data_IF_598398531300
#
_entry.id   IF_598398531300
#
_cell.length_a   1.000
_cell.length_b   1.000
_cell.length_c   1.000
_cell.angle_alpha   90.00
_cell.angle_beta   90.00
_cell.angle_gamma   90.00
#
_symmetry.space_group_name_H-M   'P 1'
#
loop_
_entity.id
_entity.type
_entity.pdbx_description
1 polymer ?
#
# COMPACT_ATOMS: atom_id res chain seq x y z
N UNK A 1 1.37 45.67 -16.38
CA UNK A 1 0.07 46.31 -15.46
C UNK A 1 -0.81 45.86 -16.66
N UNK A 2 -1.82 45.54 -15.57
CA UNK A 2 -3.47 44.92 -16.33
C UNK A 2 -3.98 46.67 -16.42
N UNK A 3 -4.79 46.33 -18.04
CA UNK A 3 -5.69 47.76 -18.67
C UNK A 3 -6.26 47.66 -17.13
N UNK A 4 -7.24 46.97 -15.86
CA UNK A 4 -7.20 47.22 -14.75
C UNK A 4 -6.73 48.20 -13.79
N UNK A 5 -5.52 47.24 -13.52
CA UNK A 5 -5.07 48.03 -12.60
C UNK A 5 -4.48 49.56 -12.85
N UNK A 6 -4.03 49.94 -14.65
CA UNK A 6 -3.73 51.00 -14.69
C UNK A 6 -4.88 52.35 -14.86
N UNK A 7 -6.25 51.64 -15.22
CA UNK A 7 -7.42 52.45 -14.67
C UNK A 7 -7.52 53.09 -13.04
N UNK A 8 -7.17 52.06 -12.09
CA UNK A 8 -7.48 51.43 -10.67
C UNK A 8 -6.42 53.05 -10.46
N UNK A 9 -5.19 52.99 -10.82
CA UNK A 9 -4.01 53.73 -10.19
C UNK A 9 -4.27 55.41 -11.00
N UNK A 10 -4.94 55.50 -12.36
CA UNK A 10 -5.32 56.84 -12.65
C UNK A 10 -6.38 56.97 -11.83
N UNK A 11 -7.47 56.17 -11.34
CA UNK A 11 -8.30 57.00 -10.28
C UNK A 11 -7.98 57.15 -9.18
N UNK A 12 -7.05 56.64 -8.65
CA UNK A 12 -6.35 56.86 -6.97
C UNK A 12 -5.69 58.16 -7.14
N UNK A 13 -4.55 58.68 -8.51
CA UNK A 13 -3.96 59.87 -8.71
C UNK A 13 -4.93 60.91 -8.97
N UNK A 14 -6.23 60.56 -9.23
CA UNK A 14 -7.11 61.82 -9.49
C UNK A 14 -7.94 62.06 -7.96
N UNK A 15 -7.87 61.58 -7.06
CA UNK A 15 -8.21 61.76 -5.48
C UNK A 15 -7.92 62.76 -5.11
N UNK A 16 -8.61 63.34 -4.51
CA UNK A 16 -9.09 65.24 -4.50
C UNK A 16 -8.13 65.76 -2.50
N UNK A 17 -8.60 64.69 -2.19
CA UNK A 17 -7.54 65.39 -0.60
C UNK A 17 -7.50 63.57 0.13
N UNK A 18 -6.22 63.79 0.93
CA UNK A 18 -5.83 62.60 1.88
C UNK A 18 -6.87 61.52 2.23
N UNK A 19 -8.25 62.06 2.35
CA UNK A 19 -9.42 61.23 3.20
C UNK A 19 -9.40 60.25 2.21
N UNK A 20 -10.04 60.87 0.69
CA UNK A 20 -9.89 59.35 -0.58
C UNK A 20 -9.30 59.13 -0.92
N UNK A 21 -7.88 59.26 -0.96
CA UNK A 21 -6.61 58.48 -0.81
C UNK A 21 -7.05 57.34 -0.12
N UNK A 22 -7.70 57.45 0.94
CA UNK A 22 -6.93 56.47 2.58
C UNK A 22 -8.57 55.77 1.84
N UNK A 23 -9.27 55.89 1.56
CA UNK A 23 -10.73 55.23 1.57
C UNK A 23 -10.59 54.36 0.72
N UNK A 24 -9.93 55.27 -0.87
CA UNK A 24 -9.51 54.04 -1.76
C UNK A 24 -8.38 52.88 -1.70
N UNK A 25 -7.20 52.93 -0.43
CA UNK A 25 -6.55 52.33 -0.02
C UNK A 25 -7.35 51.25 0.93
N UNK A 26 -8.00 51.83 1.74
CA UNK A 26 -8.61 50.97 2.61
C UNK A 26 -9.45 49.75 1.80
N UNK A 27 -10.43 50.42 1.01
CA UNK A 27 -11.53 49.32 -0.11
C UNK A 27 -10.62 48.44 -0.52
N UNK A 28 -9.31 48.84 -1.32
CA UNK A 28 -8.70 48.00 -1.70
C UNK A 28 -7.88 46.58 -1.01
N UNK A 29 -7.52 47.19 0.43
CA UNK A 29 -7.01 46.37 0.95
C UNK A 29 -8.33 45.26 1.74
N UNK A 30 -9.58 45.59 1.89
CA UNK A 30 -10.72 44.78 2.04
C UNK A 30 -11.10 43.65 0.79
N UNK A 31 -10.95 44.21 -0.09
CA UNK A 31 -10.85 43.39 -1.85
C UNK A 31 -10.21 42.52 -1.68
N UNK A 32 -8.72 42.90 -0.96
CA UNK A 32 -7.64 42.05 -1.19
C UNK A 32 -7.75 40.85 -0.10
N UNK A 33 -8.48 41.15 0.84
CA UNK A 33 -8.60 40.14 2.47
C UNK A 33 -9.98 39.19 1.79
N UNK A 34 -10.47 40.09 1.33
CA UNK A 34 -12.04 39.19 0.90
C UNK A 34 -11.89 38.16 -0.10
N UNK A 35 -10.66 38.71 -1.44
CA UNK A 35 -9.99 37.77 -2.06
C UNK A 35 -9.57 36.90 -1.48
N UNK A 36 -8.88 37.05 -0.52
CA UNK A 36 -7.71 36.21 0.15
C UNK A 36 -8.99 35.05 0.77
N UNK A 37 -9.92 35.31 1.46
CA UNK A 37 -10.67 35.02 1.95
C UNK A 37 -11.32 33.77 1.30
N UNK A 38 -12.05 34.56 0.16
CA UNK A 38 -12.40 33.32 -0.97
C UNK A 38 -11.49 32.27 -1.27
N UNK A 39 -10.00 32.38 -1.38
CA UNK A 39 -9.31 31.92 -1.75
C UNK A 39 -9.21 30.67 -0.59
N UNK A 40 -9.45 31.24 0.47
CA UNK A 40 -9.68 30.33 1.82
C UNK A 40 -10.51 29.36 1.27
N UNK A 41 -11.46 29.00 0.43
CA UNK A 41 -11.78 27.64 0.17
C UNK A 41 -10.41 26.73 0.21
N UNK A 42 -9.79 25.92 0.59
CA UNK A 42 -8.85 25.29 1.04
C UNK A 42 -8.69 24.23 0.13
N UNK A 43 -8.06 24.49 -0.95
CA UNK A 43 -7.94 23.36 -1.79
C UNK A 43 -7.37 21.95 -1.08
N UNK A 44 -8.36 21.17 -0.44
CA UNK A 44 -8.43 20.14 0.46
C UNK A 44 -7.35 19.22 -0.59
N UNK A 45 -6.23 18.98 0.36
CA UNK A 45 -5.40 18.20 -0.07
C UNK A 45 -5.45 16.94 -0.93
N UNK A 46 -5.58 16.68 -1.74
CA UNK A 46 -5.06 15.47 -2.53
C UNK A 46 -4.06 14.77 -2.69
N UNK A 47 -4.10 13.45 -2.35
CA UNK A 47 -2.78 12.44 -2.72
C UNK A 47 -2.58 12.97 -3.86
N UNK A 48 -1.23 13.11 -4.58
CA UNK A 48 -0.62 13.43 -6.05
C UNK A 48 -0.40 12.05 -6.89
N UNK A 49 -0.49 12.48 -8.49
CA UNK A 49 -0.70 11.20 -9.27
C UNK A 49 0.81 10.30 -8.90
N UNK A 50 2.04 10.87 -9.02
CA UNK A 50 3.08 10.35 -8.58
C UNK A 50 2.99 9.73 -7.29
N UNK A 51 2.57 10.28 -5.99
CA UNK A 51 2.29 9.80 -4.70
C UNK A 51 1.65 8.01 -5.15
N UNK A 52 0.52 8.60 -5.71
CA UNK A 52 -0.13 7.39 -5.89
C UNK A 52 0.25 6.19 -7.09
N UNK A 53 0.98 6.34 -7.50
CA UNK A 53 1.79 5.82 -8.51
C UNK A 53 2.95 4.59 -7.55
N UNK A 54 3.72 5.43 -6.62
CA UNK A 54 4.32 4.82 -5.88
C UNK A 54 3.41 3.89 -4.95
N UNK A 55 2.41 4.56 -3.84
CA UNK A 55 2.08 3.57 -3.24
C UNK A 55 1.06 2.31 -4.14
N UNK A 56 0.70 2.46 -5.03
CA UNK A 56 0.55 1.22 -6.17
C UNK A 56 1.90 0.12 -5.58
N UNK A 57 3.35 0.60 -6.22
CA UNK A 57 4.58 0.36 -6.59
C UNK A 57 4.58 -0.44 -5.07
N UNK A 58 4.32 -0.03 -4.01
CA UNK A 58 5.51 -0.33 -2.66
C UNK A 58 4.13 -1.48 -2.02
N UNK A 59 2.85 -0.69 -1.93
CA UNK A 59 1.33 -1.47 -1.98
C UNK A 59 1.80 -2.62 -2.34
N UNK A 60 2.49 -3.50 -3.83
CA UNK A 60 2.43 -4.63 -4.03
C UNK A 60 3.68 -5.63 -3.72
N UNK A 61 4.63 -4.61 -3.46
CA UNK A 61 5.51 -4.99 -2.90
C UNK A 61 5.59 -5.45 -1.79
N UNK A 62 4.81 -4.84 -0.70
CA UNK A 62 4.37 -5.10 1.25
C UNK A 62 3.32 -6.19 0.97
N UNK A 63 2.89 -6.59 0.02
CA UNK A 63 1.57 -7.59 0.26
C UNK A 63 2.39 -8.81 -0.44
N UNK A 64 3.33 -8.31 -1.00
CA UNK A 64 4.15 -9.81 -1.67
C UNK A 64 5.19 -9.63 -0.81
N UNK A 65 5.82 -9.76 0.46
CA UNK A 65 7.01 -9.79 1.59
C UNK A 65 6.54 -10.92 2.14
N UNK A 66 7.74 -12.14 1.88
CA UNK A 66 7.57 -12.99 1.93
C UNK A 66 7.33 -13.30 3.99
N UNK A 67 7.89 -12.34 4.95
CA UNK A 67 7.77 -12.05 5.80
C UNK A 67 6.68 -11.27 6.74
N UNK A 68 5.86 -10.68 5.73
CA UNK A 68 4.65 -9.99 6.56
C UNK A 68 3.79 -11.00 7.68
N UNK A 69 3.52 -10.21 8.85
CA UNK A 69 2.81 -10.82 9.86
C UNK A 69 1.64 -10.93 9.92
N UNK A 70 0.90 -9.83 9.38
CA UNK A 70 -0.81 -9.72 9.00
C UNK A 70 -0.74 -8.77 7.52
N UNK A 71 -1.46 -9.16 6.95
CA UNK A 71 -2.44 -8.70 5.99
C UNK A 71 -3.41 -7.30 5.39
N UNK A 72 -4.03 -7.50 7.17
CA UNK A 72 -5.16 -6.71 7.21
C UNK A 72 -4.42 -5.35 8.14
N UNK A 73 -4.07 -5.91 9.44
CA UNK A 73 -3.53 -5.27 10.83
C UNK A 73 -3.53 -3.70 10.85
N UNK A 74 -2.47 -3.57 10.90
CA UNK A 74 -1.90 -2.10 11.00
C UNK A 74 -1.08 -2.02 9.44
N UNK A 75 -1.80 -2.62 8.20
CA UNK A 75 -0.24 -2.69 7.49
C UNK A 75 -0.44 -1.16 6.88
N UNK A 76 -1.48 -0.51 6.42
CA UNK A 76 -1.10 0.84 5.82
C UNK A 76 -0.07 2.03 6.63
N UNK A 77 -0.22 1.53 7.75
CA UNK A 77 0.34 2.63 8.60
C UNK A 77 2.04 1.93 8.55
N UNK A 78 1.82 0.91 8.56
CA UNK A 78 3.52 0.19 7.98
C UNK A 78 4.15 0.59 6.94
N UNK A 79 3.58 0.30 5.95
CA UNK A 79 3.74 0.69 4.48
C UNK A 79 3.95 2.19 4.38
N UNK A 80 3.27 3.33 4.97
CA UNK A 80 3.55 4.42 5.43
C UNK A 80 4.92 4.70 5.94
N UNK A 81 5.09 4.47 7.16
CA UNK A 81 6.46 4.35 7.39
C UNK A 81 7.64 3.93 6.61
N UNK A 82 7.90 2.60 5.91
CA UNK A 82 8.17 2.21 5.04
C UNK A 82 8.70 3.00 4.31
N UNK A 83 7.58 3.63 3.56
CA UNK A 83 7.99 4.85 2.17
C UNK A 83 8.27 6.37 3.08
N UNK A 84 8.48 6.73 4.16
CA UNK A 84 8.92 7.50 5.10
C UNK A 84 10.33 7.08 4.95
N UNK A 85 11.13 6.42 5.33
CA UNK A 85 12.41 5.31 5.77
C UNK A 85 12.90 6.21 3.83
N UNK A 86 12.19 5.48 2.71
CA UNK A 86 12.51 4.90 1.88
C UNK A 86 12.75 6.68 0.91
N UNK A 87 12.17 8.11 1.88
CA UNK A 87 12.49 9.53 1.02
C UNK A 87 11.43 9.55 0.38
N UNK A 88 10.33 8.48 0.10
CA UNK A 88 9.62 9.01 -1.20
C UNK A 88 9.13 10.48 -1.23
N UNK A 89 8.94 11.14 -2.23
CA UNK A 89 8.44 12.70 -2.45
C UNK A 89 6.71 12.40 -2.15
N UNK A 90 6.87 13.61 -1.44
CA UNK A 90 5.12 14.53 -1.84
C UNK A 90 4.82 13.50 -0.77
N UNK A 91 5.14 12.88 0.48
CA UNK A 91 4.92 12.27 1.91
C UNK A 91 4.27 13.49 2.48
N UNK A 92 3.36 13.96 3.61
CA UNK A 92 3.31 14.73 4.06
C UNK A 92 3.79 14.16 5.80
N UNK A 93 4.28 15.37 5.87
CA UNK A 93 5.05 15.26 7.91
C UNK A 93 3.93 14.72 8.47
N UNK A 94 4.63 14.40 9.42
CA UNK A 94 3.96 13.43 10.38
C UNK A 94 2.77 14.24 11.33
N UNK A 95 3.19 15.10 11.85
CA UNK A 95 2.63 16.44 11.91
C UNK A 95 0.65 17.04 11.15
N UNK A 96 0.89 16.75 9.80
CA UNK A 96 -0.16 16.99 8.86
C UNK A 96 -1.46 16.15 9.52
N UNK A 97 -1.80 15.67 10.28
CA UNK A 97 -2.69 14.92 10.87
C UNK A 97 -3.84 14.59 9.58
N UNK A 98 -4.28 15.35 9.41
CA UNK A 98 -5.58 15.27 8.16
C UNK A 98 -4.80 14.74 7.17
N UNK A 99 -3.97 15.01 6.57
CA UNK A 99 -2.91 14.95 4.86
C UNK A 99 -2.88 13.15 5.15
N UNK A 100 -1.96 13.30 6.49
CA UNK A 100 -1.86 11.60 6.61
C UNK A 100 -2.95 11.05 7.04
N UNK A 101 -4.18 11.04 6.96
CA UNK A 101 -5.32 10.86 6.71
C UNK A 101 -5.71 10.08 5.79
N UNK A 102 -5.96 10.68 4.94
CA UNK A 102 -6.34 10.92 3.51
C UNK A 102 -4.97 9.77 2.68
N UNK A 103 -3.78 9.55 3.00
CA UNK A 103 -2.95 9.22 2.56
C UNK A 103 -3.12 8.02 3.19
N UNK A 104 -3.31 7.33 4.30
CA UNK A 104 -3.52 5.72 4.94
C UNK A 104 -4.86 5.67 4.12
N UNK A 105 -5.82 6.24 4.29
CA UNK A 105 -7.06 5.76 3.26
C UNK A 105 -6.72 5.05 2.06
N UNK A 106 -5.47 6.46 1.39
CA UNK A 106 -5.36 5.68 0.04
C UNK A 106 -4.32 4.37 -0.13
N UNK A 107 -3.68 4.32 0.77
CA UNK A 107 -2.61 3.10 1.19
C UNK A 107 -3.46 1.87 1.84
N UNK A 108 -4.80 2.09 2.58
CA UNK A 108 -5.35 1.25 2.72
C UNK A 108 -6.69 0.60 1.84
N UNK A 109 -7.01 1.65 0.57
CA UNK A 109 -7.80 0.94 -0.61
C UNK A 109 -6.69 -0.08 -1.33
N UNK A 110 -5.30 0.64 -1.62
CA UNK A 110 -4.88 -0.16 -2.47
C UNK A 110 -3.91 -1.81 -2.22
N UNK A 111 -4.22 -1.30 -0.63
CA UNK A 111 -3.74 -2.94 0.09
C UNK A 111 -4.63 -3.92 -0.30
N UNK A 112 -6.56 -3.77 -0.36
CA UNK A 112 -7.16 -4.30 -0.41
C UNK A 112 -7.40 -4.50 -1.97
N UNK A 113 -6.83 -3.93 -2.79
CA UNK A 113 -7.53 -4.16 -4.22
C UNK A 113 -5.51 -5.04 -4.11
N UNK A 114 -4.66 -4.89 -3.87
CA UNK A 114 -3.80 -5.96 -4.33
C UNK A 114 -3.55 -7.34 -3.78
N UNK A 115 -4.42 -7.02 -2.64
CA UNK A 115 -4.57 -8.56 -1.62
C UNK A 115 -5.63 -9.11 -3.06
N UNK A 116 -7.16 -8.41 -3.38
CA UNK A 116 -7.68 -9.25 -4.24
C UNK A 116 -7.42 -9.49 -5.62
N UNK A 117 -6.22 -9.02 -6.34
CA UNK A 117 -5.75 -8.92 -7.30
C UNK A 117 -4.75 -10.85 -7.22
N UNK A 118 -3.68 -10.85 -5.87
CA UNK A 118 -3.12 -11.91 -5.43
C UNK A 118 -3.95 -12.83 -5.03
N UNK A 119 -5.44 -13.03 -4.69
CA UNK A 119 -6.94 -13.90 -4.21
C UNK A 119 -6.84 -14.33 -5.66
N UNK A 120 -6.98 -13.92 -6.63
CA UNK A 120 -7.64 -13.88 -8.38
C UNK A 120 -6.43 -14.67 -8.86
N UNK A 121 -5.40 -14.20 -8.97
CA UNK A 121 -4.00 -14.96 -9.95
C UNK A 121 -3.63 -16.81 -9.10
N UNK A 122 -3.88 -16.36 -7.86
CA UNK A 122 -3.66 -17.70 -6.99
C UNK A 122 -5.09 -18.70 -7.57
N UNK A 123 -6.12 -18.23 -7.50
CA UNK A 123 -7.68 -19.05 -7.41
C UNK A 123 -7.21 -19.49 -9.30
N UNK A 124 -6.64 -18.29 -9.89
CA UNK A 124 -6.56 -18.45 -11.64
C UNK A 124 -5.32 -19.51 -11.75
N UNK A 125 -4.18 -19.91 -10.53
CA UNK A 125 -3.79 -20.87 -11.07
C UNK A 125 -3.57 -22.46 -10.38
N UNK A 126 -5.12 -22.41 -9.79
CA UNK A 126 -5.70 -23.45 -9.21
C UNK A 126 -5.93 -24.44 -10.60
N UNK A 127 -6.84 -24.04 -12.10
CA UNK A 127 -6.98 -24.64 -13.18
C UNK A 127 -6.10 -25.61 -13.44
N UNK A 128 -6.90 -26.80 -13.76
CA UNK A 128 -6.09 -27.55 -14.17
C UNK A 128 -5.09 -27.62 -15.25
N UNK A 129 -5.02 -26.65 -16.77
CA UNK A 129 -4.79 -26.58 -17.44
C UNK A 129 -3.62 -25.12 -17.23
N UNK A 130 -3.95 -24.32 -16.40
CA UNK A 130 -3.12 -22.70 -16.03
C UNK A 130 -1.63 -22.88 -16.41
N UNK A 131 -1.14 -21.72 -17.21
CA UNK A 131 0.00 -22.22 -17.23
C UNK A 131 0.87 -21.22 -15.91
N UNK A 132 0.19 -21.19 -14.96
CA UNK A 132 1.15 -20.32 -13.68
C UNK A 132 0.52 -21.48 -12.87
N UNK A 133 0.77 -22.89 -12.95
CA UNK A 133 0.14 -23.74 -12.07
C UNK A 133 1.31 -24.11 -10.90
N UNK A 134 2.47 -24.48 -11.64
CA UNK A 134 3.66 -24.61 -10.65
C UNK A 134 3.84 -22.98 -9.82
N UNK A 135 3.77 -23.43 -8.70
CA UNK A 135 4.80 -21.94 -7.47
C UNK A 135 5.48 -21.08 -8.17
N UNK A 136 6.57 -21.26 -8.99
CA UNK A 136 7.62 -20.58 -9.24
C UNK A 136 6.69 -19.59 -10.74
N UNK A 137 5.69 -20.21 -11.81
CA UNK A 137 5.41 -19.74 -12.97
C UNK A 137 4.52 -18.68 -12.32
N UNK A 138 3.63 -19.34 -10.54
CA UNK A 138 2.85 -18.38 -10.03
C UNK A 138 3.72 -16.99 -9.75
N UNK A 139 4.36 -17.28 -8.94
CA UNK A 139 5.47 -16.21 -8.73
C UNK A 139 5.56 -15.23 -9.45
N UNK A 140 5.97 -15.27 -10.70
CA UNK A 140 6.10 -14.29 -11.79
C UNK A 140 5.30 -13.94 -12.08
N UNK A 141 3.79 -14.18 -12.44
CA UNK A 141 2.84 -13.67 -12.53
C UNK A 141 2.21 -12.83 -11.30
N UNK A 142 2.09 -13.08 -10.36
CA UNK A 142 1.97 -12.53 -9.23
C UNK A 142 2.65 -11.25 -9.48
N UNK A 143 4.22 -11.20 -9.51
CA UNK A 143 5.26 -9.97 -9.25
C UNK A 143 4.89 -9.30 -10.82
N UNK A 144 4.40 -9.55 -11.66
CA UNK A 144 4.49 -9.12 -13.24
C UNK A 144 5.18 -8.37 -13.61
N UNK A 145 5.77 -7.10 -14.22
CA UNK A 145 6.12 -5.94 -14.36
C UNK A 145 6.99 -5.50 -13.52
N UNK A 146 6.73 -5.77 -12.04
CA UNK A 146 7.34 -5.05 -11.72
C UNK A 146 9.04 -5.30 -10.80
N UNK A 147 9.65 -4.67 -9.93
CA UNK A 147 11.10 -4.94 -9.98
C UNK A 147 11.28 -5.86 -8.29
N UNK A 148 10.03 -6.32 -8.09
CA UNK A 148 10.40 -7.56 -7.15
C UNK A 148 11.05 -8.32 -7.63
N UNK A 149 12.14 -8.71 -6.76
CA UNK A 149 12.74 -9.76 -6.96
C UNK A 149 12.25 -10.79 -6.22
N UNK A 150 11.94 -12.62 -6.78
CA UNK A 150 11.06 -13.64 -6.73
C UNK A 150 12.34 -14.37 -5.74
N UNK A 151 11.93 -15.06 -4.26
CA UNK A 151 12.73 -15.36 -3.30
C UNK A 151 12.45 -16.77 -2.93
N UNK A 152 12.59 -17.90 -3.10
CA UNK A 152 12.00 -19.10 -2.08
C UNK A 152 11.29 -18.34 -0.84
N UNK A 153 11.62 -18.14 -0.48
CA UNK A 153 10.19 -17.57 1.03
C UNK A 153 9.38 -16.81 0.30
N UNK A 154 9.38 -16.27 -1.01
CA UNK A 154 8.04 -15.41 -1.47
C UNK A 154 7.07 -16.74 -2.00
N UNK A 155 8.02 -18.06 -2.77
CA UNK A 155 7.21 -19.19 -3.44
C UNK A 155 6.69 -19.81 -1.79
N UNK A 156 7.46 -20.03 -0.86
CA UNK A 156 6.76 -20.67 0.50
C UNK A 156 5.39 -19.76 0.66
N UNK A 157 5.50 -18.57 0.95
CA UNK A 157 4.56 -17.63 1.36
C UNK A 157 3.09 -17.76 0.27
N UNK A 158 3.14 -17.78 -1.22
CA UNK A 158 2.61 -18.13 -1.92
C UNK A 158 1.70 -19.41 -1.55
N UNK A 159 2.42 -20.42 -1.08
CA UNK A 159 1.78 -21.86 -1.45
C UNK A 159 1.62 -21.97 -0.09
N UNK A 160 1.33 -20.98 1.22
CA UNK A 160 0.41 -20.89 2.06
C UNK A 160 -0.53 -19.89 1.91
N UNK A 161 -0.82 -19.64 1.40
CA UNK A 161 -2.20 -18.46 0.74
C UNK A 161 -2.79 -19.65 -0.32
N UNK A 162 -2.10 -19.98 -1.30
CA UNK A 162 -2.51 -21.28 -2.31
C UNK A 162 -3.42 -22.15 -1.65
N UNK A 163 -2.86 -22.40 -0.25
CA UNK A 163 -3.63 -23.70 0.50
C UNK A 163 -5.04 -22.99 0.97
N UNK A 164 -5.33 -21.47 1.66
CA UNK A 164 -6.24 -21.15 2.10
C UNK A 164 -6.97 -21.54 1.06
N UNK A 165 -6.88 -20.66 -0.41
CA UNK A 165 -7.77 -21.01 -1.47
C UNK A 165 -8.53 -21.85 -1.54
N UNK A 166 -7.41 -23.26 -1.61
CA UNK A 166 -7.98 -24.51 -1.60
C UNK A 166 -8.64 -25.12 -0.35
N UNK A 167 -8.69 -24.61 0.33
CA UNK A 167 -9.05 -25.12 1.76
C UNK A 167 -10.61 -24.54 2.40
N UNK A 168 -10.63 -23.26 1.75
CA UNK A 168 -12.03 -22.44 2.51
C UNK A 168 -12.82 -21.90 1.19
N UNK A 169 -12.97 -22.77 0.16
CA UNK A 169 -13.40 -22.36 -1.05
C UNK A 169 -14.76 -21.31 -0.82
N UNK A 170 -15.73 -21.01 0.21
CA UNK A 170 -16.97 -20.83 0.20
C UNK A 170 -16.43 -19.90 1.37
N UNK A 171 -15.52 -19.50 1.70
CA UNK A 171 -15.21 -18.49 3.02
C UNK A 171 -15.64 -16.88 1.80
N UNK A 172 -16.66 -16.27 2.18
CA UNK A 172 -16.85 -14.92 1.82
C UNK A 172 -15.72 -14.00 1.60
N UNK A 173 -15.79 -13.09 0.45
CA UNK A 173 -14.35 -12.81 0.49
C UNK A 173 -13.40 -11.40 1.52
N UNK A 174 -14.43 -11.07 1.79
CA UNK A 174 -14.36 -10.41 3.20
C UNK A 174 -14.09 -10.89 4.13
N UNK A 175 -14.08 -11.99 4.43
CA UNK A 175 -13.53 -12.79 5.61
C UNK A 175 -12.35 -13.84 5.13
N UNK A 176 -11.76 -14.16 4.23
CA UNK A 176 -10.58 -14.68 3.29
C UNK A 176 -9.33 -14.04 3.77
N UNK A 177 -8.75 -13.12 3.67
CA UNK A 177 -7.66 -12.36 4.56
C UNK A 177 -8.08 -12.82 6.19
N UNK A 178 -8.94 -12.35 6.65
CA UNK A 178 -9.15 -12.90 8.35
C UNK A 178 -8.86 -13.72 9.07
N UNK A 179 -8.97 -14.82 8.06
CA UNK A 179 -8.78 -16.25 7.94
C UNK A 179 -7.36 -16.45 7.93
N UNK A 180 -6.59 -16.24 6.51
CA UNK A 180 -4.88 -16.40 6.32
C UNK A 180 -4.75 -15.27 8.00
N UNK A 181 -4.91 -14.24 8.29
CA UNK A 181 -3.99 -13.24 9.14
C UNK A 181 -4.16 -14.32 10.82
N UNK A 182 -6.01 -14.82 11.00
CA UNK A 182 -5.76 -15.92 12.07
C UNK A 182 -5.09 -16.79 11.85
N UNK A 183 -5.11 -17.40 11.22
CA UNK A 183 -3.71 -18.59 10.76
C UNK A 183 -2.50 -18.50 11.16
N UNK A 184 -2.39 -17.29 10.66
CA UNK A 184 -0.63 -16.67 10.99
C UNK A 184 -0.56 -16.56 13.01
N UNK A 185 -1.39 -16.10 13.32
CA UNK A 185 -1.78 -15.91 14.68
C UNK A 185 -1.80 -16.59 15.42
N UNK A 186 -2.86 -17.50 15.18
CA UNK A 186 -2.86 -19.43 15.75
C UNK A 186 -1.62 -19.49 15.91
N UNK A 187 -0.94 -19.73 15.12
CA UNK A 187 0.62 -20.57 14.81
C UNK A 187 1.74 -19.27 15.74
N UNK A 188 1.43 -18.11 15.79
CA UNK A 188 2.25 -17.68 16.96
C UNK A 188 1.72 -17.96 18.56
N UNK A 189 0.37 -17.87 18.78
CA UNK A 189 -0.01 -17.72 20.28
C UNK A 189 0.01 -19.34 20.19
N UNK A 190 -0.18 -20.23 19.63
CA UNK A 190 -0.12 -21.71 19.93
C UNK A 190 1.45 -22.18 20.37
N UNK A 191 2.41 -21.26 20.90
CA UNK A 191 3.45 -21.40 21.57
C UNK A 191 4.81 -22.68 20.84
N UNK A 192 4.20 -22.41 19.30
CA UNK A 192 5.23 -22.85 18.59
C UNK A 192 6.13 -21.94 18.22
N UNK A 193 7.21 -22.44 18.16
CA UNK A 193 8.82 -22.04 18.46
C UNK A 193 9.42 -21.30 16.72
N UNK A 194 9.93 -20.53 16.26
CA UNK A 194 10.26 -20.44 14.67
C UNK A 194 10.51 -21.04 14.21
N UNK A 195 10.62 -22.30 14.56
CA UNK A 195 11.62 -23.19 13.65
C UNK A 195 9.87 -24.35 13.33
N UNK A 196 9.23 -24.65 14.41
CA UNK A 196 8.02 -25.26 13.93
C UNK A 196 7.40 -24.55 12.62
N UNK A 197 7.15 -22.90 13.20
CA UNK A 197 6.36 -22.40 12.18
C UNK A 197 7.25 -22.54 10.89
N UNK A 198 8.56 -22.45 10.68
CA UNK A 198 9.09 -22.27 9.58
C UNK A 198 9.04 -23.83 8.91
N UNK A 199 8.86 -24.90 9.31
CA UNK A 199 8.65 -26.00 9.18
C UNK A 199 7.15 -25.76 8.63
N UNK A 200 6.16 -25.60 9.56
CA UNK A 200 4.43 -26.12 8.97
C UNK A 200 4.59 -25.36 7.61
N UNK A 201 5.12 -24.02 6.89
CA UNK A 201 5.74 -23.11 6.00
C UNK A 201 5.72 -23.75 5.01
N UNK A 202 7.17 -24.76 5.05
CA UNK A 202 7.60 -25.70 4.33
C UNK A 202 7.12 -26.57 3.78
N UNK A 203 6.42 -27.23 4.79
CA UNK A 203 5.54 -28.61 4.78
C UNK A 203 4.26 -28.28 3.62
N UNK A 204 3.66 -27.29 3.65
CA UNK A 204 2.56 -26.22 2.52
C UNK A 204 3.52 -26.21 1.06
N UNK A 205 4.60 -26.09 1.55
CA UNK A 205 5.51 -26.04 -0.24
C UNK A 205 5.63 -26.79 -0.80
N UNK A 206 6.24 -27.88 -0.08
CA UNK A 206 6.22 -28.96 -0.60
C UNK A 206 5.32 -29.82 -1.17
N UNK A 207 3.91 -30.05 -0.22
CA UNK A 207 3.12 -30.52 -0.42
C UNK A 207 2.24 -29.34 -1.98
N UNK A 208 2.41 -28.19 -2.18
CA UNK A 208 2.09 -27.67 -3.57
C UNK A 208 3.19 -28.07 -4.66
N UNK A 209 4.21 -28.35 -4.07
CA UNK A 209 5.15 -29.24 -5.37
C UNK A 209 5.01 -29.99 -5.65
N UNK A 210 4.29 -30.99 -4.80
CA UNK A 210 3.90 -32.47 -5.25
C UNK A 210 2.67 -32.31 -6.42
N UNK A 211 1.72 -31.57 -5.78
CA UNK A 211 0.34 -31.15 -6.21
C UNK A 211 0.26 -30.30 -7.30
N UNK A 212 0.92 -29.61 -7.73
CA UNK A 212 1.02 -28.15 -8.75
C UNK A 212 2.20 -28.61 -9.29
N UNK A 213 3.50 -29.14 -9.17
CA UNK A 213 4.43 -29.24 -10.47
C UNK A 213 5.69 -28.45 -9.68
N UNK A 214 6.75 -29.29 -9.69
CA UNK A 214 8.17 -28.50 -9.65
C UNK A 214 8.20 -27.50 -10.19
N UNK A 215 8.79 -26.51 -9.05
CA UNK A 215 9.11 -25.06 -9.86
C UNK A 215 10.75 -25.07 -10.66
N UNK A 216 11.47 -26.26 -10.80
CA UNK A 216 12.64 -26.30 -11.17
C UNK A 216 12.33 -27.08 -12.53
N UNK A 217 11.15 -27.54 -13.01
CA UNK A 217 10.94 -27.46 -14.23
C UNK A 217 10.69 -26.55 -14.76
N UNK A 218 10.01 -25.27 -14.53
CA UNK A 218 9.85 -23.75 -15.15
C UNK A 218 11.57 -23.02 -15.49
N UNK A 219 10.94 -21.85 -15.96
CA UNK A 219 12.52 -21.35 -16.38
C UNK A 219 12.41 -19.87 -15.42
N UNK A 220 12.09 -19.57 -14.56
CA UNK A 220 11.54 -19.09 -13.05
C UNK A 220 12.65 -19.40 -12.27
N UNK A 221 13.42 -18.63 -11.63
CA UNK A 221 14.69 -18.97 -10.75
C UNK A 221 14.50 -17.67 -9.72
N UNK A 222 14.57 -18.01 -8.06
CA UNK A 222 14.95 -17.57 -7.53
C UNK A 222 16.25 -16.68 -7.51
N UNK A 223 15.69 -15.51 -6.25
CA UNK A 223 17.16 -14.52 -6.20
C UNK A 223 17.27 -15.19 -5.08
N UNK A 224 18.89 -15.03 -4.36
CA UNK A 224 18.89 -14.99 -2.80
C UNK A 224 19.08 -14.02 -2.13
N UNK A 225 18.51 -13.67 -1.10
CA UNK A 225 18.11 -12.78 -0.10
C UNK A 225 19.50 -11.75 0.17
N UNK A 226 20.81 -12.21 -0.22
CA UNK A 226 21.61 -11.41 0.01
C UNK A 226 21.91 -10.29 -1.21
N UNK A 227 21.46 -10.56 -2.58
CA UNK A 227 21.11 -10.19 -3.61
C UNK A 227 19.69 -8.93 -3.97
N UNK A 228 18.75 -9.19 -2.55
CA UNK A 228 17.85 -8.12 -2.70
C UNK A 228 18.27 -6.46 -2.72
N UNK A 229 17.61 -5.71 -3.25
CA UNK A 229 17.64 -4.51 -3.22
C UNK A 229 17.29 -3.90 -2.28
N UNK A 230 17.87 -2.67 -1.60
CA UNK A 230 17.47 -2.18 -0.38
C UNK A 230 15.63 -1.74 0.26
N UNK A 231 15.42 -1.14 -1.07
CA UNK A 231 14.20 -0.92 -0.86
C UNK A 231 12.85 -1.63 -0.58
N UNK A 232 13.40 -2.95 -0.89
CA UNK A 232 12.69 -4.58 -0.88
C UNK A 232 12.85 -4.74 0.40
N UNK A 233 13.89 -4.76 1.19
CA UNK A 233 14.54 -5.53 2.34
C UNK A 233 13.97 -4.27 3.25
N UNK A 234 13.69 -2.75 3.19
CA UNK A 234 12.90 -2.41 3.55
C UNK A 234 11.27 -2.68 3.68
N UNK A 235 10.77 -2.95 2.99
CA UNK A 235 9.43 -3.47 2.35
C UNK A 235 9.33 -4.87 3.75
N UNK A 236 10.16 -5.57 3.37
CA UNK A 236 10.37 -6.79 4.26
C UNK A 236 10.26 -6.50 6.03
N UNK A 237 10.92 -5.83 6.22
CA UNK A 237 11.24 -5.41 7.33
C UNK A 237 10.17 -4.90 7.99
N UNK A 238 9.37 -3.67 7.51
CA UNK A 238 8.17 -2.91 7.92
C UNK A 238 6.70 -4.07 7.84
N UNK A 239 6.78 -5.26 7.06
CA UNK A 239 5.74 -6.02 6.74
C UNK A 239 5.87 -6.63 7.94
N UNK A 240 7.04 -6.84 8.56
CA UNK A 240 7.27 -8.04 9.46
C UNK A 240 6.79 -7.23 11.22
N UNK A 241 6.85 -6.58 11.22
CA UNK A 241 6.08 -5.31 12.05
C UNK A 241 4.98 -4.96 12.28
N UNK A 242 3.87 -5.67 11.43
CA UNK A 242 2.74 -5.10 11.13
C UNK A 242 2.06 -6.16 12.11
N UNK A 243 1.59 -5.31 13.01
CA UNK A 243 0.75 -5.47 14.28
C UNK A 243 -0.80 -6.36 13.78
N UNK A 244 -0.95 -7.45 14.14
CA UNK A 244 -2.17 -7.48 14.18
C UNK A 244 -3.60 -7.24 14.71
N UNK A 245 -4.40 -6.71 13.51
CA UNK A 245 -5.65 -5.82 13.86
C UNK A 245 -5.94 -6.71 14.56
N UNK A 246 -7.00 -6.80 15.79
CA UNK A 246 -7.84 -7.59 16.97
C UNK A 246 -9.38 -7.11 16.34
N UNK A 247 -9.27 -8.13 14.75
CA UNK A 247 -11.11 -8.19 14.95
C UNK A 247 -11.39 -8.78 16.11
N UNK A 248 -12.13 -8.01 16.31
CA UNK A 248 -13.36 -8.69 17.51
C UNK A 248 -13.87 -10.12 17.21
N UNK A 249 -13.47 -10.75 18.18
CA UNK A 249 -13.59 -12.22 18.22
C UNK A 249 -15.09 -12.35 18.54
N UNK A 250 -15.87 -12.61 17.28
CA UNK A 250 -17.17 -12.67 17.27
C UNK A 250 -17.25 -14.23 17.60
N UNK A 251 -17.05 -15.01 18.81
CA UNK A 251 -17.50 -16.41 19.35
C UNK A 251 -18.57 -16.30 17.99
N UNK A 252 -18.13 -17.48 17.39
CA UNK A 252 -19.45 -18.69 16.62
C UNK A 252 -19.97 -19.50 17.99
#
# INVERSE_FOLDING_TARGET
MSAKSASDFESFMKASDVAEHMMILMATVLEVRDGLEAQKAVDEWRVPNQLKANIKVYSHAFVLSPLINSYRGKASESLLEAMRELEIAEIPPTKETGQVKILITSISSTLTGQRNVLKTKISDSLKPESPTRNIAALANAVIGKSRIKPTLQLYIRLAFIRFHVVNYPSIEDENFWIRVDQTMEDWRSASLTAVEITQAYNNMYSADKELYGDPATSSFRVTDISLLEGWQLVMNTYSSSVAAGLGKRKRV
#
